data_IF_634324071695
#
_entry.id   IF_634324071695
#
_cell.length_a   1.000
_cell.length_b   1.000
_cell.length_c   1.000
_cell.angle_alpha   90.00
_cell.angle_beta   90.00
_cell.angle_gamma   90.00
#
_symmetry.space_group_name_H-M   'P 1'
#
loop_
_entity.id
_entity.type
_entity.pdbx_description
1 polymer ?
#
# COMPACT_ATOMS: atom_id res chain seq x y z
N UNK A 1 -22.71 -17.79 -6.13
CA UNK A 1 -22.14 -16.83 -6.69
C UNK A 1 -20.78 -17.30 -6.60
N UNK A 2 -19.82 -17.67 -7.56
CA UNK A 2 -18.87 -17.69 -7.24
C UNK A 2 -18.10 -16.27 -7.42
N UNK A 3 -16.82 -15.75 -6.20
CA UNK A 3 -16.44 -14.18 -6.41
C UNK A 3 -15.00 -14.56 -7.59
N UNK A 4 -14.59 -14.10 -8.46
CA UNK A 4 -14.21 -14.29 -9.41
C UNK A 4 -12.79 -13.56 -8.84
N UNK A 5 -11.27 -14.44 -9.17
CA UNK A 5 -10.29 -13.88 -8.23
C UNK A 5 -9.52 -12.87 -8.99
N UNK A 6 -9.43 -11.76 -8.10
CA UNK A 6 -8.77 -10.45 -8.28
C UNK A 6 -7.51 -10.16 -7.44
N UNK A 7 -6.74 -9.72 -7.79
CA UNK A 7 -5.12 -9.29 -7.13
C UNK A 7 -5.59 -8.09 -7.02
N UNK A 8 -5.10 -7.00 -5.78
CA UNK A 8 -5.30 -5.30 -5.42
C UNK A 8 -3.59 -5.29 -4.84
N UNK A 9 -2.76 -4.17 -6.01
CA UNK A 9 -1.92 -4.19 -6.28
C UNK A 9 -1.68 -2.48 -6.03
N UNK A 10 -0.24 -2.43 -4.99
CA UNK A 10 0.12 -0.64 -4.95
C UNK A 10 1.61 -1.23 -4.96
N UNK A 11 2.39 -0.08 -6.03
CA UNK A 11 3.54 -0.32 -6.33
C UNK A 11 4.15 1.00 -7.03
N UNK A 12 5.41 1.30 -7.09
CA UNK A 12 6.43 2.49 -7.21
C UNK A 12 6.21 2.59 -9.13
N UNK A 13 5.39 3.26 -9.60
CA UNK A 13 5.30 3.89 -11.10
C UNK A 13 6.51 4.19 -11.83
N UNK A 14 6.66 3.50 -12.79
CA UNK A 14 7.84 3.83 -13.24
C UNK A 14 7.72 5.28 -14.31
N UNK A 15 7.16 5.91 -13.53
CA UNK A 15 6.93 7.20 -14.03
C UNK A 15 7.53 8.55 -12.98
N UNK A 16 8.21 9.56 -13.15
CA UNK A 16 8.57 10.52 -12.47
C UNK A 16 7.84 11.48 -12.31
N UNK A 17 6.70 11.70 -12.51
CA UNK A 17 5.50 12.57 -12.54
C UNK A 17 4.53 12.12 -12.07
N UNK A 18 3.31 12.42 -11.32
CA UNK A 18 2.31 12.98 -10.99
C UNK A 18 1.26 12.30 -12.57
N UNK A 19 0.06 11.62 -12.73
CA UNK A 19 -0.56 11.83 -14.39
C UNK A 19 -1.47 10.71 -14.44
N UNK A 20 -1.61 10.20 -15.29
CA UNK A 20 -2.18 9.32 -16.13
C UNK A 20 -1.81 8.76 -17.74
N UNK A 21 -1.23 7.13 -16.98
CA UNK A 21 -0.46 6.83 -18.26
C UNK A 21 -0.50 5.50 -19.14
N UNK A 22 -0.62 5.16 -19.77
CA UNK A 22 -0.98 3.98 -20.19
C UNK A 22 0.42 3.15 -20.35
N UNK A 23 -0.04 1.92 -19.91
CA UNK A 23 0.94 1.16 -19.32
C UNK A 23 0.40 -0.44 -19.54
N UNK A 24 1.42 -1.37 -19.40
CA UNK A 24 0.91 -2.94 -19.48
C UNK A 24 1.28 -3.58 -18.21
N UNK A 25 0.50 -3.84 -17.55
CA UNK A 25 1.10 -5.08 -16.05
C UNK A 25 0.87 -6.41 -16.51
N UNK A 26 2.20 -6.75 -16.37
CA UNK A 26 2.26 -8.25 -16.29
C UNK A 26 2.31 -9.05 -14.76
N UNK A 27 1.81 -10.06 -15.04
CA UNK A 27 2.07 -10.94 -13.94
C UNK A 27 3.28 -12.46 -14.41
N UNK A 28 4.36 -12.63 -13.88
CA UNK A 28 5.02 -13.59 -13.66
C UNK A 28 5.28 -14.65 -12.61
N UNK A 29 5.93 -15.82 -12.19
CA UNK A 29 6.14 -16.18 -10.98
C UNK A 29 7.54 -16.49 -11.00
N UNK A 30 8.17 -15.98 -11.56
CA UNK A 30 9.69 -16.28 -11.23
C UNK A 30 10.50 -14.58 -10.77
N UNK A 31 10.89 -14.24 -10.86
CA UNK A 31 11.60 -12.45 -10.13
C UNK A 31 12.27 -12.71 -11.90
N UNK A 32 11.99 -11.91 -13.00
CA UNK A 32 12.44 -11.31 -13.83
C UNK A 32 13.91 -10.73 -14.02
N UNK A 33 15.15 -11.25 -14.42
CA UNK A 33 16.66 -9.96 -14.73
C UNK A 33 15.81 -8.75 -15.50
N UNK A 34 16.70 -7.88 -15.16
CA UNK A 34 16.54 -7.00 -15.99
C UNK A 34 16.78 -6.77 -17.27
N UNK A 35 17.72 -7.94 -17.52
CA UNK A 35 17.76 -7.63 -19.52
C UNK A 35 16.99 -8.68 -19.77
N UNK A 36 16.27 -9.33 -18.90
CA UNK A 36 14.91 -10.26 -19.34
C UNK A 36 13.84 -9.52 -20.20
N UNK A 37 13.26 -8.60 -19.02
CA UNK A 37 12.29 -7.58 -19.06
C UNK A 37 13.15 -6.66 -20.80
N UNK A 38 13.84 -6.14 -20.45
CA UNK A 38 14.11 -5.08 -21.60
C UNK A 38 14.21 -5.96 -22.91
N UNK A 39 14.90 -7.29 -23.15
CA UNK A 39 14.57 -7.92 -24.11
C UNK A 39 12.90 -8.79 -23.95
N UNK A 40 12.18 -8.62 -23.19
CA UNK A 40 10.74 -8.97 -23.42
C UNK A 40 10.83 -10.60 -23.53
N UNK A 41 12.20 -11.24 -22.64
CA UNK A 41 12.25 -12.35 -22.56
C UNK A 41 11.88 -13.37 -21.47
N UNK A 42 10.36 -13.36 -21.11
CA UNK A 42 9.77 -13.74 -20.16
C UNK A 42 8.38 -14.26 -20.83
N UNK A 43 7.59 -15.13 -19.96
CA UNK A 43 5.90 -15.49 -20.22
C UNK A 43 5.84 -14.83 -19.33
N UNK A 44 4.64 -13.70 -19.34
CA UNK A 44 3.44 -13.36 -18.76
C UNK A 44 2.24 -14.90 -17.98
N UNK A 45 2.09 -14.69 -17.10
CA UNK A 45 1.06 -15.61 -16.60
C UNK A 45 -0.24 -14.99 -16.90
N UNK A 46 -0.10 -13.55 -16.91
CA UNK A 46 -0.99 -12.81 -17.53
C UNK A 46 -1.15 -11.47 -17.49
N UNK A 47 -1.31 -10.61 -18.43
CA UNK A 47 -1.20 -9.23 -18.88
C UNK A 47 -2.26 -8.46 -19.05
N UNK A 48 -2.37 -7.10 -18.56
CA UNK A 48 -3.25 -6.23 -19.19
C UNK A 48 -2.64 -4.78 -19.60
N UNK A 49 -3.45 -4.33 -20.38
CA UNK A 49 -3.34 -2.44 -20.35
C UNK A 49 -4.00 -1.58 -19.51
N UNK A 50 -3.45 -0.40 -18.99
CA UNK A 50 -4.49 0.57 -18.02
C UNK A 50 -4.01 1.41 -18.58
N UNK A 51 -4.86 2.28 -18.24
CA UNK A 51 -4.79 3.86 -18.04
C UNK A 51 -4.23 3.90 -16.35
N UNK A 52 -3.34 3.87 -16.18
CA UNK A 52 -2.78 3.68 -14.91
C UNK A 52 -2.48 5.53 -14.02
N UNK A 53 -3.44 5.33 -13.04
CA UNK A 53 -3.56 7.07 -12.46
C UNK A 53 -2.40 6.65 -11.51
N UNK A 54 -1.27 7.32 -11.54
CA UNK A 54 0.22 7.92 -10.63
C UNK A 54 -0.03 8.93 -9.70
N UNK A 55 0.20 9.04 -8.43
CA UNK A 55 0.29 10.20 -7.68
C UNK A 55 1.48 9.93 -6.77
N UNK A 56 2.26 11.25 -6.58
CA UNK A 56 3.51 10.92 -6.31
C UNK A 56 4.34 9.49 -6.23
N UNK A 57 4.23 9.34 -7.14
CA UNK A 57 5.11 8.13 -7.71
C UNK A 57 4.66 6.56 -7.83
N UNK A 58 3.25 6.84 -6.70
CA UNK A 58 2.93 5.45 -6.30
C UNK A 58 1.33 5.67 -6.96
N UNK A 59 0.78 4.46 -7.37
CA UNK A 59 -0.41 3.60 -8.47
C UNK A 59 -0.83 2.31 -7.52
N UNK A 60 -2.42 2.29 -7.88
CA UNK A 60 -2.84 1.42 -7.18
C UNK A 60 -3.79 0.45 -8.26
N UNK A 61 -4.11 -0.56 -8.40
CA UNK A 61 -4.85 -1.21 -9.55
C UNK A 61 -5.70 -2.76 -9.12
N UNK A 62 -6.64 -3.08 -9.68
CA UNK A 62 -7.24 -4.23 -9.15
C UNK A 62 -7.11 -5.16 -10.48
N UNK A 63 -6.45 -6.11 -10.73
CA UNK A 63 -6.03 -6.95 -11.63
C UNK A 63 -7.18 -7.98 -11.78
N UNK A 64 -7.27 -8.65 -12.66
CA UNK A 64 -8.17 -9.67 -13.04
C UNK A 64 -9.80 -9.12 -13.16
N UNK A 65 -10.65 -9.53 -14.22
CA UNK A 65 -11.88 -9.13 -14.41
C UNK A 65 -12.70 -9.84 -15.60
N UNK A 66 -13.77 -9.53 -15.39
CA UNK A 66 -14.48 -10.73 -16.40
C UNK A 66 -14.16 -10.45 -17.71
N UNK A 67 -13.09 -9.70 -18.25
CA UNK A 67 -13.07 -9.20 -19.68
C UNK A 67 -11.80 -10.08 -19.73
N UNK A 68 -10.84 -10.04 -18.62
CA UNK A 68 -9.51 -10.00 -18.36
C UNK A 68 -9.05 -11.51 -16.95
N UNK A 69 -9.72 -12.71 -16.93
CA UNK A 69 -9.93 -13.10 -15.89
C UNK A 69 -8.12 -13.45 -15.27
N UNK A 70 -7.98 -13.29 -14.11
CA UNK A 70 -6.52 -14.12 -13.64
C UNK A 70 -6.88 -15.79 -14.22
N UNK A 71 -5.79 -16.19 -14.55
CA UNK A 71 -5.82 -18.22 -14.67
C UNK A 71 -5.61 -18.40 -13.50
N UNK A 72 -6.14 -19.87 -13.19
CA UNK A 72 -6.22 -20.36 -11.73
C UNK A 72 -4.71 -20.77 -11.79
N UNK A 73 -3.32 -20.98 -12.66
CA UNK A 73 -2.20 -20.84 -12.09
C UNK A 73 -1.23 -19.98 -11.16
N UNK A 74 -1.85 -18.93 -10.88
CA UNK A 74 -2.01 -17.95 -10.09
C UNK A 74 -2.51 -18.34 -8.77
N UNK A 75 -3.41 -19.05 -8.84
CA UNK A 75 -4.11 -19.09 -7.13
C UNK A 75 -3.12 -20.62 -6.44
N UNK A 76 -1.94 -20.76 -7.32
CA UNK A 76 -1.04 -21.94 -6.51
C UNK A 76 0.10 -21.03 -5.79
N UNK A 77 0.25 -20.04 -6.10
CA UNK A 77 1.39 -19.12 -5.96
C UNK A 77 1.42 -18.71 -4.63
N UNK A 78 2.51 -18.34 -3.56
CA UNK A 78 1.80 -17.21 -2.67
C UNK A 78 2.43 -15.77 -2.94
N UNK A 79 3.46 -15.75 -3.72
CA UNK A 79 3.72 -14.73 -4.19
C UNK A 79 4.27 -14.66 -5.79
N UNK A 80 3.69 -13.64 -6.33
CA UNK A 80 4.33 -13.19 -7.43
C UNK A 80 4.66 -11.98 -8.26
N UNK A 81 5.63 -11.78 -9.22
CA UNK A 81 6.29 -10.76 -9.35
C UNK A 81 5.49 -9.84 -10.74
N UNK A 82 5.33 -8.81 -10.26
CA UNK A 82 4.34 -7.51 -11.22
C UNK A 82 5.54 -6.86 -12.03
N UNK A 83 5.24 -6.80 -13.11
CA UNK A 83 6.23 -6.18 -14.37
C UNK A 83 4.76 -4.84 -14.48
N UNK A 84 5.25 -3.59 -14.36
CA UNK A 84 4.79 -2.34 -14.87
C UNK A 84 5.80 -1.75 -16.02
N UNK A 85 4.91 -1.61 -17.20
CA UNK A 85 5.93 -1.13 -18.02
C UNK A 85 4.92 -0.40 -19.14
N UNK A 86 5.75 1.15 -19.28
CA UNK A 86 5.03 2.09 -19.99
C UNK A 86 5.06 1.09 -21.93
N UNK A 87 3.72 1.79 -22.63
CA UNK A 87 3.99 1.63 -23.68
C UNK A 87 4.55 1.80 -24.61
N UNK A 88 5.03 3.21 -24.32
CA UNK A 88 5.18 3.96 -25.80
C UNK A 88 7.18 4.36 -24.97
N UNK A 89 7.26 4.14 -23.87
CA UNK A 89 8.89 3.65 -23.65
C UNK A 89 9.65 2.31 -22.94
N UNK A 90 10.72 2.36 -23.05
CA UNK A 90 11.19 1.31 -22.36
C UNK A 90 11.43 1.34 -20.77
N UNK A 91 10.68 2.31 -20.02
CA UNK A 91 11.22 2.52 -18.62
C UNK A 91 10.16 1.21 -17.83
N UNK A 92 10.26 0.73 -17.04
CA UNK A 92 9.62 0.16 -16.61
C UNK A 92 9.94 -0.45 -14.77
N UNK A 93 8.44 -0.42 -14.04
CA UNK A 93 9.05 -0.85 -12.53
C UNK A 93 8.62 -2.43 -12.14
N UNK A 94 9.39 -3.49 -11.36
CA UNK A 94 9.08 -4.47 -10.78
C UNK A 94 9.26 -4.52 -9.27
N UNK A 95 7.96 -5.13 -8.81
CA UNK A 95 7.87 -5.51 -7.69
C UNK A 95 7.06 -6.85 -7.32
N UNK A 96 7.40 -7.56 -6.10
CA UNK A 96 6.69 -8.45 -5.60
C UNK A 96 5.11 -8.04 -5.08
N UNK A 97 4.50 -9.20 -4.88
CA UNK A 97 3.10 -8.89 -4.22
C UNK A 97 2.75 -10.43 -3.60
N UNK A 98 2.37 -10.53 -2.35
CA UNK A 98 2.26 -11.67 -1.37
C UNK A 98 0.88 -11.69 -1.62
N UNK A 99 0.12 -13.09 -2.42
CA UNK A 99 -1.10 -13.47 -2.50
C UNK A 99 -1.73 -14.07 -1.08
N UNK A 100 -2.80 -13.34 -0.79
CA UNK A 100 -3.25 -13.96 0.12
C UNK A 100 -4.51 -15.41 0.40
N UNK A 101 -3.90 -16.12 0.60
CA UNK A 101 -4.62 -17.74 0.36
C UNK A 101 -5.62 -17.10 1.47
N UNK A 102 -7.53 -17.59 0.53
CA UNK A 102 -8.88 -17.68 1.45
C UNK A 102 -9.09 -18.48 2.13
N UNK A 103 -7.86 -18.89 3.30
CA UNK A 103 -7.84 -19.96 4.05
C UNK A 103 -7.24 -19.29 5.61
N UNK A 104 -6.97 -17.86 5.23
CA UNK A 104 -6.54 -17.65 6.65
C UNK A 104 -8.07 -16.82 7.06
N UNK A 105 -8.34 -17.29 7.76
CA UNK A 105 -9.50 -16.52 8.67
C UNK A 105 -8.62 -15.50 9.90
N UNK A 106 -8.79 -14.20 9.60
CA UNK A 106 -7.97 -13.26 10.06
C UNK A 106 -8.99 -12.81 11.36
N UNK A 107 -8.40 -13.75 12.33
CA UNK A 107 -9.46 -13.90 13.99
C UNK A 107 -8.30 -12.33 14.06
N UNK A 108 -9.36 -10.92 14.16
CA UNK A 108 -9.04 -9.87 14.14
C UNK A 108 -8.60 -9.87 15.86
N UNK A 109 -7.91 -9.08 16.47
CA UNK A 109 -7.14 -9.08 17.99
C UNK A 109 -8.83 -8.68 17.94
N UNK A 110 -9.29 -9.44 19.12
CA UNK A 110 -10.39 -8.58 20.22
C UNK A 110 -9.64 -7.46 20.91
N UNK A 111 -10.60 -6.15 20.44
CA UNK A 111 -10.48 -5.18 21.14
C UNK A 111 -11.05 -5.29 22.34
N UNK A 112 -9.72 -5.32 23.57
CA UNK A 112 -10.17 -4.93 24.99
C UNK A 112 -11.52 -4.36 25.29
N UNK A 113 -12.32 -4.83 26.33
CA UNK A 113 -13.50 -3.81 26.48
C UNK A 113 -13.35 -2.30 27.14
N UNK A 114 -12.93 -1.20 26.43
CA UNK A 114 -13.15 -0.47 27.03
C UNK A 114 -14.26 0.27 28.31
N UNK A 115 -13.86 -0.01 29.35
CA UNK A 115 -14.71 0.11 30.68
C UNK A 115 -15.57 1.82 30.66
N UNK A 116 -16.05 2.41 30.01
CA UNK A 116 -16.71 3.55 30.62
C UNK A 116 -16.41 3.91 32.17
N UNK A 117 -16.04 5.38 32.30
CA UNK A 117 -16.84 5.85 33.81
C UNK A 117 -17.47 6.91 33.82
N UNK A 118 -18.75 5.99 34.31
CA UNK A 118 -19.55 6.91 34.20
C UNK A 118 -19.94 8.46 35.90
N UNK A 119 -19.53 9.49 36.08
CA UNK A 119 -20.00 10.33 36.79
C UNK A 119 -19.61 10.58 38.54
N UNK A 120 -19.25 11.66 38.90
CA UNK A 120 -18.77 12.37 39.76
C UNK A 120 -20.17 12.98 40.53
N UNK A 121 -20.27 13.17 41.75
CA UNK A 121 -19.63 14.41 42.67
C UNK A 121 -19.12 14.33 44.36
N UNK A 122 -18.50 15.34 44.38
CA UNK A 122 -18.42 16.56 45.77
C UNK A 122 -17.38 16.51 46.96
N UNK A 123 -17.04 17.21 47.11
CA UNK A 123 -17.05 18.11 48.18
C UNK A 123 -15.09 18.21 48.59
N UNK A 124 -14.88 20.20 48.70
CA UNK A 124 -14.02 20.34 49.26
C UNK A 124 -13.91 20.84 50.58
N UNK A 125 -13.00 21.11 51.22
CA UNK A 125 -12.45 22.38 51.60
C UNK A 125 -10.80 22.48 52.11
N UNK A 126 -10.46 23.40 51.40
CA UNK A 126 -9.66 24.43 52.60
C UNK A 126 -7.75 24.24 53.22
N UNK A 127 -7.34 25.15 52.26
CA UNK A 127 -5.90 25.73 52.53
C UNK A 127 -4.80 25.30 53.27
N UNK A 128 -3.66 25.20 52.79
CA UNK A 128 -2.59 25.84 52.82
C UNK A 128 -1.53 26.28 52.53
N UNK A 129 -0.99 27.62 52.02
CA UNK A 129 -0.05 28.17 51.17
C UNK A 129 1.27 27.70 51.85
N UNK A 130 2.85 27.62 50.84
CA UNK A 130 3.69 28.24 50.59
C UNK A 130 4.10 28.27 49.26
N UNK A 131 4.31 29.77 49.39
CA UNK A 131 5.75 31.04 48.18
C UNK A 131 6.73 30.40 48.22
N UNK A 132 7.09 30.08 46.66
CA UNK A 132 8.49 31.27 46.05
C UNK A 132 8.15 31.38 45.03
N UNK A 133 8.63 32.62 44.56
CA UNK A 133 8.69 33.39 43.67
C UNK A 133 10.43 33.27 43.22
N UNK A 134 11.02 32.73 41.20
CA UNK A 134 11.70 33.75 41.02
C UNK A 134 11.46 33.65 39.55
N UNK A 135 11.78 34.91 39.10
CA UNK A 135 11.82 35.52 37.77
C UNK A 135 12.87 35.59 37.19
N UNK A 136 13.41 35.31 35.99
CA UNK A 136 13.99 36.70 34.71
C UNK A 136 14.03 35.82 33.61
N UNK A 137 13.45 36.48 32.71
CA UNK A 137 14.10 36.10 31.50
C UNK A 137 15.24 37.06 30.89
N UNK A 138 15.91 36.77 29.62
CA UNK A 138 17.09 37.88 29.60
C UNK A 138 16.60 37.40 27.12
N UNK A 139 16.56 38.03 26.63
CA UNK A 139 17.01 38.34 25.45
C UNK A 139 17.97 38.72 24.73
N UNK A 140 18.63 38.76 23.83
CA UNK A 140 19.29 39.45 22.60
C UNK A 140 20.56 38.94 22.18
N UNK A 141 20.53 39.15 20.74
CA UNK A 141 20.03 39.53 19.66
C UNK A 141 20.88 38.94 18.72
N UNK A 142 20.56 39.42 17.43
CA UNK A 142 20.98 39.57 15.95
C UNK A 142 22.20 40.31 15.80
N UNK A 143 22.63 39.63 14.24
CA UNK A 143 23.22 40.24 13.37
C UNK A 143 22.90 39.64 11.89
#
# INVERSE_FOLDING_TARGET
>A
MSSQPRIEIQGQAPFKQSGVYEAQISIIDVKPSDNDIRAKKFTPLWKGNFHLKVKDGIFSEILGDSKNPLPSSVDNLNVVWVIVSDLFSSVYSVFDVTLRKSSETITAPEKAPEKAPEKAPEKAPEKTVKTKRSSKILQILII
#
